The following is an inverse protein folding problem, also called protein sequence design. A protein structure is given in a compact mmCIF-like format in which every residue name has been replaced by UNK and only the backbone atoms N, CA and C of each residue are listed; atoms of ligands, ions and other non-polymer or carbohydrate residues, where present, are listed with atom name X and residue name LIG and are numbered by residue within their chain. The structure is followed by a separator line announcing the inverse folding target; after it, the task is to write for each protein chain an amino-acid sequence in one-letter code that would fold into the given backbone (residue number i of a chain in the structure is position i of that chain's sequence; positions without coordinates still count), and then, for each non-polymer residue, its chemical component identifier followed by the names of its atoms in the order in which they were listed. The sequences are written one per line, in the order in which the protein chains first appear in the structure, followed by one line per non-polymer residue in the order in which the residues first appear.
data_IF_797820549555
#
_entry.id   IF_797820549555
#
_cell.length_a   1.000
_cell.length_b   1.000
_cell.length_c   1.000
_cell.angle_alpha   90.00
_cell.angle_beta   90.00
_cell.angle_gamma   90.00
#
_symmetry.space_group_name_H-M   'P 1'
#
loop_
_entity.id
_entity.type
_entity.pdbx_description
1 polymer ?
#
# COMPACT_ATOMS: atom_id res chain seq x y z
N UNK A 1 19.40 -20.36 -33.56
CA UNK A 1 18.25 -19.31 -33.64
C UNK A 1 18.28 -19.15 -31.85
N UNK A 2 18.84 -18.14 -31.36
CA UNK A 2 18.52 -17.42 -30.07
C UNK A 2 17.42 -17.71 -29.82
N UNK A 3 17.03 -18.17 -28.41
CA UNK A 3 15.96 -17.64 -27.65
C UNK A 3 15.70 -16.88 -26.77
N UNK A 4 15.71 -15.77 -27.79
CA UNK A 4 15.78 -14.73 -26.32
C UNK A 4 14.39 -14.75 -25.69
N UNK A 5 14.98 -14.69 -24.01
CA UNK A 5 13.63 -14.77 -23.49
C UNK A 5 12.97 -13.74 -23.53
N UNK A 6 11.75 -13.45 -24.19
CA UNK A 6 10.65 -12.22 -24.02
C UNK A 6 10.36 -12.35 -22.52
N UNK A 7 11.44 -11.32 -21.52
CA UNK A 7 10.65 -11.12 -20.11
C UNK A 7 10.01 -9.94 -20.27
N UNK A 8 8.48 -10.31 -20.27
CA UNK A 8 7.33 -9.77 -19.71
C UNK A 8 7.25 -9.29 -18.48
N UNK A 9 7.69 -7.59 -18.45
CA UNK A 9 8.06 -7.34 -17.39
C UNK A 9 6.41 -7.33 -16.48
N UNK A 10 5.56 -8.40 -16.03
CA UNK A 10 4.14 -8.13 -15.66
C UNK A 10 4.33 -6.97 -14.31
N UNK A 11 3.66 -5.74 -14.28
CA UNK A 11 4.12 -4.98 -13.21
C UNK A 11 3.27 -6.15 -11.77
N UNK A 12 4.14 -6.45 -10.94
CA UNK A 12 3.66 -6.71 -9.25
C UNK A 12 2.47 -5.97 -8.18
N UNK A 13 1.48 -6.49 -8.59
CA UNK A 13 0.62 -5.69 -7.59
C UNK A 13 0.99 -5.67 -6.37
N UNK A 14 1.66 -4.44 -6.18
CA UNK A 14 2.06 -3.86 -4.85
C UNK A 14 0.69 -3.95 -3.36
N UNK A 15 1.25 -4.35 -2.15
CA UNK A 15 -0.01 -4.01 -1.44
C UNK A 15 0.75 -3.34 -0.51
N UNK A 16 -0.25 -2.32 0.78
CA UNK A 16 0.26 -2.17 2.03
C UNK A 16 -0.65 -2.62 3.23
N UNK A 17 0.00 -2.70 3.87
CA UNK A 17 -1.01 -3.44 5.51
C UNK A 17 -1.57 -1.63 5.90
N UNK A 18 -2.58 -1.77 6.20
CA UNK A 18 -3.34 -0.68 6.96
C UNK A 18 -3.87 -1.23 8.02
N UNK A 19 -3.79 -1.09 9.65
CA UNK A 19 -4.81 -0.96 10.83
C UNK A 19 -5.26 0.32 11.47
N UNK A 20 -6.23 -0.04 11.90
CA UNK A 20 -7.15 1.35 12.24
C UNK A 20 -6.64 1.77 13.59
N UNK A 21 -5.43 0.91 14.29
CA UNK A 21 -4.90 1.64 15.38
C UNK A 21 -3.22 1.21 15.09
N UNK A 22 -2.68 1.95 15.96
CA UNK A 22 -1.03 2.43 15.90
C UNK A 22 -0.49 0.33 16.76
N UNK A 23 -1.36 -0.37 16.96
CA UNK A 23 -0.73 -1.32 17.48
C UNK A 23 -0.94 -2.26 16.51
N UNK A 24 -1.75 -2.27 15.54
CA UNK A 24 -1.83 -3.26 14.06
C UNK A 24 -2.68 -4.19 14.04
N UNK A 25 -3.57 -4.34 15.34
CA UNK A 25 -4.79 -4.91 15.11
C UNK A 25 -5.68 -5.00 14.07
N UNK A 26 -6.29 -5.97 13.56
CA UNK A 26 -7.10 -5.80 12.52
C UNK A 26 -6.41 -5.19 11.37
N UNK A 27 -5.19 -5.61 11.15
CA UNK A 27 -4.29 -5.14 9.85
C UNK A 27 -5.26 -5.73 8.49
N UNK A 28 -5.27 -4.83 7.29
CA UNK A 28 -6.00 -5.16 6.33
C UNK A 28 -4.82 -5.18 4.91
N UNK A 29 -4.98 -6.09 4.58
CA UNK A 29 -3.63 -5.67 3.39
C UNK A 29 -4.50 -4.69 1.95
N UNK A 30 -4.32 -3.78 1.24
CA UNK A 30 -4.71 -2.98 0.54
C UNK A 30 -4.21 -2.76 -1.03
N UNK A 31 -4.42 -3.24 -2.33
CA UNK A 31 -4.04 -2.87 -3.29
C UNK A 31 -3.55 -1.69 -3.28
N UNK A 32 -2.08 -1.31 -3.92
CA UNK A 32 -2.08 -0.09 -5.04
C UNK A 32 -2.09 -0.50 -5.97
N UNK A 33 -2.13 0.87 -6.87
CA UNK A 33 -1.71 1.39 -8.00
C UNK A 33 -0.20 0.45 -8.85
N UNK A 34 -0.19 0.55 -10.16
CA UNK A 34 0.91 0.03 -10.58
C UNK A 34 2.38 0.69 -10.20
N UNK A 35 2.11 2.30 -10.02
CA UNK A 35 3.04 2.92 -9.30
C UNK A 35 3.31 3.28 -7.99
N UNK A 36 2.65 2.04 -7.39
CA UNK A 36 3.16 2.11 -5.69
C UNK A 36 2.10 3.16 -5.28
N UNK A 37 1.36 3.73 -5.90
CA UNK A 37 0.32 4.90 -5.13
C UNK A 37 -0.73 3.87 -4.47
N UNK A 38 -1.36 4.32 -3.45
CA UNK A 38 -2.57 4.03 -2.69
C UNK A 38 -3.83 4.62 -2.65
N UNK A 39 -5.08 4.40 -3.75
CA UNK A 39 -5.88 5.42 -3.82
C UNK A 39 -6.80 5.59 -2.45
N UNK A 40 -7.43 6.79 -2.01
CA UNK A 40 -7.46 6.92 -0.77
C UNK A 40 -9.27 6.31 -1.00
N UNK A 41 -9.79 6.11 -2.17
CA UNK A 41 -11.11 5.44 -2.14
C UNK A 41 -10.91 3.97 -1.79
N UNK A 42 -10.01 3.68 -1.79
CA UNK A 42 -9.37 1.60 -1.51
C UNK A 42 -9.33 2.12 -0.01
N UNK A 43 -8.68 2.79 0.54
CA UNK A 43 -8.99 3.25 1.90
C UNK A 43 -10.12 3.49 2.67
N UNK A 44 -11.18 4.00 1.93
CA UNK A 44 -12.61 4.70 2.67
C UNK A 44 -13.21 3.44 2.53
N UNK A 45 -12.95 2.73 1.69
CA UNK A 45 -14.43 1.76 1.60
C UNK A 45 -14.14 0.41 3.13
N UNK A 46 -13.14 0.48 3.49
CA UNK A 46 -12.66 -0.28 4.60
C UNK A 46 -12.31 1.10 6.05
N UNK A 47 -12.22 1.62 6.10
CA UNK A 47 -11.86 2.92 7.25
C UNK A 47 -12.57 4.31 6.61
N UNK A 48 -14.43 3.98 6.67
CA UNK A 48 -15.11 5.12 6.02
C UNK A 48 -14.59 6.78 7.29
N UNK A 49 -14.91 7.84 6.08
CA UNK A 49 -14.30 8.70 6.77
C UNK A 49 -13.01 9.18 7.20
N UNK A 50 -11.92 8.61 6.89
CA UNK A 50 -10.38 7.99 6.98
C UNK A 50 -9.83 9.75 5.75
N UNK A 51 -9.58 10.34 6.54
CA UNK A 51 -8.81 11.62 5.85
C UNK A 51 -7.07 11.19 5.31
N UNK A 52 -6.28 10.41 5.91
CA UNK A 52 -5.23 10.40 5.74
C UNK A 52 -4.99 8.57 6.11
N UNK A 53 -3.94 8.68 6.05
CA UNK A 53 -2.84 7.68 7.29
C UNK A 53 -1.92 8.03 7.80
N UNK A 54 -1.14 7.34 9.10
CA UNK A 54 0.00 7.54 9.74
C UNK A 54 0.90 6.32 9.52
N UNK A 55 1.97 6.18 9.48
CA UNK A 55 3.19 5.44 9.58
C UNK A 55 4.07 5.73 10.27
N UNK A 56 5.04 4.88 10.93
CA UNK A 56 5.76 4.70 11.68
C UNK A 56 6.85 4.38 10.32
N UNK A 57 7.75 5.27 10.82
CA UNK A 57 9.57 4.91 9.93
C UNK A 57 10.80 4.58 10.36
N UNK A 58 11.51 3.70 9.88
CA UNK A 58 12.58 3.24 10.23
C UNK A 58 13.16 4.09 11.30
N UNK A 59 13.48 5.58 10.85
CA UNK A 59 13.84 6.13 12.12
C UNK A 59 12.72 6.63 13.55
N UNK A 60 12.05 5.78 13.30
CA UNK A 60 11.15 5.76 14.61
C UNK A 60 10.64 7.18 14.39
N UNK A 61 10.34 8.19 13.86
CA UNK A 61 9.72 8.75 13.59
C UNK A 61 7.78 8.96 12.75
N UNK A 62 6.92 9.29 12.84
CA UNK A 62 5.70 9.27 12.90
C UNK A 62 5.54 10.20 11.26
N UNK A 63 5.08 9.56 10.05
CA UNK A 63 4.64 10.31 8.94
C UNK A 63 3.20 10.29 8.52
N UNK A 64 2.98 11.24 7.71
CA UNK A 64 1.62 11.46 7.30
C UNK A 64 1.41 11.25 5.88
N UNK A 65 0.43 10.54 5.18
CA UNK A 65 0.06 10.09 4.09
C UNK A 65 -1.03 10.98 3.58
N UNK A 66 -1.35 11.64 3.23
CA UNK A 66 -2.79 12.50 2.90
C UNK A 66 -2.68 12.45 1.16
#
# INVERSE_FOLDING_TARGET
MDNSDIKINIPTSQHVRVAKNQKGEEEISLPTDFDGSLPLRTVDVFFPGAIGLEFKSTDGLFRQLL
#
